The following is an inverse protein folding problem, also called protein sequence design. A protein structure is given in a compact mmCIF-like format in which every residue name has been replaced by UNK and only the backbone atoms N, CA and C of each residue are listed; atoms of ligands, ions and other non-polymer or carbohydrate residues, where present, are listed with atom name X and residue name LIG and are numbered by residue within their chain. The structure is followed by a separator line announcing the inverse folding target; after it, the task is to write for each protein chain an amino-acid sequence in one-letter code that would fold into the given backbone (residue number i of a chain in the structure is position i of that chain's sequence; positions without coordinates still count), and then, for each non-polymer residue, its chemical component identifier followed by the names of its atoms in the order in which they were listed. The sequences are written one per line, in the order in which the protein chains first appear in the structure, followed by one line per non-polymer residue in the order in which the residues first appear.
data_IF_346432945100
#
_entry.id   IF_346432945100
#
_cell.length_a   1.000
_cell.length_b   1.000
_cell.length_c   1.000
_cell.angle_alpha   90.00
_cell.angle_beta   90.00
_cell.angle_gamma   90.00
#
_symmetry.space_group_name_H-M   'P 1'
#
loop_
_entity.id
_entity.type
_entity.pdbx_description
1 polymer ?
#
# COMPACT_ATOMS: atom_id res chain seq x y z
N UNK A 1 -6.40 -3.13 17.95
CA UNK A 1 -5.41 -3.25 16.75
C UNK A 1 -4.11 -2.36 16.99
N UNK A 2 -3.01 -2.52 16.17
CA UNK A 2 -1.51 -1.48 16.01
C UNK A 2 -2.09 0.08 15.77
N UNK A 3 -3.28 0.31 14.81
CA UNK A 3 -3.72 1.95 14.47
C UNK A 3 -3.60 2.00 15.86
N UNK A 4 -4.81 1.61 16.51
CA UNK A 4 -4.83 2.58 17.86
C UNK A 4 -4.11 2.65 18.78
N UNK A 5 -2.95 1.79 18.93
CA UNK A 5 -1.79 1.95 19.99
C UNK A 5 -0.55 2.29 19.35
N UNK A 6 -0.16 2.59 18.22
CA UNK A 6 0.75 3.13 16.88
C UNK A 6 1.19 4.35 18.41
N UNK A 7 2.30 5.13 18.16
CA UNK A 7 2.79 6.60 18.81
C UNK A 7 2.28 7.29 17.91
N UNK A 8 2.78 6.98 16.38
CA UNK A 8 2.25 7.80 15.16
C UNK A 8 1.74 7.29 14.20
N UNK A 9 0.50 7.42 13.74
CA UNK A 9 -0.22 7.44 12.59
C UNK A 9 0.20 8.85 11.37
N UNK A 10 0.48 8.43 10.37
CA UNK A 10 1.18 8.75 8.96
C UNK A 10 -0.87 8.86 8.15
N UNK A 11 -1.18 9.34 7.52
CA UNK A 11 -1.62 9.53 6.43
C UNK A 11 -0.96 10.13 5.00
N UNK A 12 -0.80 9.36 4.14
CA UNK A 12 -0.05 9.46 2.95
C UNK A 12 -1.48 9.66 1.90
N UNK A 13 -1.56 11.32 1.18
CA UNK A 13 -2.69 11.72 0.74
C UNK A 13 -2.07 11.58 -0.69
N UNK A 14 -3.07 11.97 -2.12
CA UNK A 14 -3.21 11.96 -3.36
C UNK A 14 -4.13 13.31 -3.29
N UNK A 15 -3.23 14.21 -3.69
CA UNK A 15 -3.17 15.70 -3.81
C UNK A 15 -3.13 16.59 -4.95
N UNK A 16 -4.40 16.51 -5.67
CA UNK A 16 -5.25 17.30 -6.64
C UNK A 16 -4.90 19.26 -6.92
N UNK A 17 -5.65 19.02 -5.61
CA UNK A 17 -6.10 20.42 -4.62
C UNK A 17 -4.82 21.27 -5.09
N UNK A 18 -3.37 20.92 -4.75
CA UNK A 18 -2.64 21.87 -4.76
C UNK A 18 -2.56 22.34 -6.71
N UNK A 19 -2.51 21.00 -7.71
CA UNK A 19 -2.43 21.52 -8.63
C UNK A 19 -3.83 22.41 -9.50
N UNK A 20 -4.89 22.37 -8.95
CA UNK A 20 -5.97 23.80 -9.11
C UNK A 20 -5.61 24.55 -8.35
N UNK A 21 -4.72 25.03 -7.45
CA UNK A 21 -3.98 25.85 -7.34
C UNK A 21 -3.61 26.62 -7.55
N UNK A 22 -2.50 26.05 -8.25
CA UNK A 22 -1.38 26.40 -9.66
C UNK A 22 -1.63 26.82 -10.23
N UNK A 23 -2.11 25.78 -11.29
CA UNK A 23 -3.10 26.25 -12.19
C UNK A 23 -4.14 27.24 -12.46
N UNK A 24 -4.71 27.64 -11.61
CA UNK A 24 -5.78 28.91 -11.35
C UNK A 24 -4.59 29.99 -10.97
N UNK A 25 -3.04 29.97 -10.40
CA UNK A 25 -2.99 31.25 -10.95
C UNK A 25 -1.88 32.08 -12.24
N UNK A 26 -2.56 30.81 -13.20
CA UNK A 26 -2.22 31.14 -14.72
C UNK A 26 -3.80 31.19 -15.08
N UNK A 27 -4.43 31.18 -14.56
CA UNK A 27 -5.87 31.73 -15.49
C UNK A 27 -6.26 29.85 -16.13
N UNK A 28 -5.88 28.93 -15.60
CA UNK A 28 -6.17 27.73 -16.20
C UNK A 28 -7.04 26.98 -15.55
N UNK A 29 -7.70 25.67 -16.10
CA UNK A 29 -8.15 24.50 -14.93
C UNK A 29 -7.13 23.35 -15.26
N UNK A 30 -7.01 22.11 -14.38
CA UNK A 30 -6.25 21.38 -13.94
C UNK A 30 -6.70 20.53 -15.33
N UNK A 31 -6.48 19.69 -15.77
CA UNK A 31 -6.50 18.68 -16.75
C UNK A 31 -7.33 17.56 -15.18
N UNK A 32 -8.31 16.67 -16.47
CA UNK A 32 -8.93 15.95 -15.31
C UNK A 32 -8.72 14.08 -15.94
N UNK A 33 -8.78 13.35 -15.20
CA UNK A 33 -8.61 11.77 -15.92
C UNK A 33 -7.35 11.27 -14.99
N UNK A 34 -7.43 10.11 -16.37
CA UNK A 34 -6.79 8.40 -15.10
C UNK A 34 -4.74 9.03 -14.48
N UNK A 35 -5.07 9.77 -15.82
CA UNK A 35 -3.34 10.29 -15.27
C UNK A 35 -3.08 10.85 -14.53
N UNK A 36 -3.76 12.21 -14.33
CA UNK A 36 -3.86 12.84 -13.00
C UNK A 36 -4.42 12.06 -12.02
N UNK A 37 -5.07 11.05 -11.51
CA UNK A 37 -5.61 10.21 -10.65
C UNK A 37 -4.22 9.75 -10.09
N UNK A 38 -3.39 8.87 -11.05
CA UNK A 38 -2.35 7.82 -11.30
C UNK A 38 -0.95 8.58 -10.33
N UNK A 39 -1.01 9.62 -10.99
CA UNK A 39 0.30 10.43 -10.78
C UNK A 39 0.80 11.05 -8.86
N UNK A 40 -0.49 11.13 -8.11
CA UNK A 40 -0.23 11.87 -7.11
C UNK A 40 -0.58 10.31 -5.99
N UNK A 41 -1.09 9.39 -6.42
CA UNK A 41 -1.03 8.36 -5.91
C UNK A 41 0.23 7.24 -5.89
N UNK A 42 1.35 7.65 -6.74
CA UNK A 42 2.35 6.84 -7.18
C UNK A 42 3.21 8.15 -6.41
N UNK A 43 3.41 9.47 -6.27
CA UNK A 43 4.09 9.92 -5.32
C UNK A 43 3.88 10.06 -4.31
N UNK A 44 2.72 9.94 -3.49
CA UNK A 44 2.24 9.30 -2.05
C UNK A 44 2.67 7.84 -1.75
N UNK A 45 3.28 7.06 -2.63
CA UNK A 45 3.64 5.64 -2.15
C UNK A 45 5.06 6.03 -2.22
N UNK A 46 5.62 6.83 -3.10
CA UNK A 46 7.24 7.33 -3.10
C UNK A 46 7.34 7.56 -1.21
N UNK A 47 6.69 8.51 -1.33
CA UNK A 47 7.19 9.41 0.11
C UNK A 47 6.41 8.67 1.15
N UNK A 48 5.53 7.42 1.39
CA UNK A 48 5.69 6.58 2.24
C UNK A 48 7.18 5.68 2.02
N UNK A 49 7.63 5.07 1.27
CA UNK A 49 8.05 4.12 1.09
C UNK A 49 9.95 4.94 1.65
N UNK A 50 9.61 6.13 1.35
CA UNK A 50 11.44 7.19 2.20
C UNK A 50 10.62 7.40 3.14
N UNK A 51 9.49 7.74 4.25
CA UNK A 51 9.31 7.54 5.45
C UNK A 51 9.31 6.50 6.66
N UNK A 52 9.35 4.91 5.86
CA UNK A 52 9.07 3.96 6.41
C UNK A 52 11.28 3.66 6.55
N UNK A 53 11.96 3.93 5.08
CA UNK A 53 13.34 3.72 5.46
C UNK A 53 13.77 4.52 6.36
N UNK A 54 13.65 5.89 6.80
CA UNK A 54 13.45 6.73 7.69
C UNK A 54 13.39 6.10 8.88
N UNK A 55 12.18 6.21 9.56
CA UNK A 55 11.64 5.61 10.81
C UNK A 55 12.77 4.41 11.03
N UNK A 56 12.93 3.15 9.92
CA UNK A 56 13.45 2.38 10.30
C UNK A 56 15.04 2.69 10.96
N UNK A 57 15.40 3.64 10.18
CA UNK A 57 16.91 4.15 10.24
C UNK A 57 17.36 4.63 11.35
N UNK A 58 16.28 4.87 12.50
CA UNK A 58 15.88 5.47 13.93
C UNK A 58 15.52 4.39 14.66
N UNK A 59 15.20 2.87 14.68
CA UNK A 59 15.01 1.49 14.90
C UNK A 59 13.86 1.93 15.51
N UNK A 60 13.08 2.58 14.96
CA UNK A 60 11.13 2.47 14.98
C UNK A 60 10.66 1.39 13.91
N UNK A 61 9.54 0.54 14.20
CA UNK A 61 8.82 -0.53 12.96
C UNK A 61 8.15 0.52 12.63
N UNK A 62 7.62 0.50 11.27
CA UNK A 62 6.63 0.97 10.50
C UNK A 62 5.89 -0.24 10.19
N UNK A 63 4.44 0.07 9.62
CA UNK A 63 3.34 -1.02 8.68
C UNK A 63 2.59 0.27 7.90
N UNK A 64 2.51 -0.11 7.07
CA UNK A 64 1.40 0.49 6.21
C UNK A 64 0.02 -0.83 5.92
N UNK A 65 -0.93 0.34 6.13
CA UNK A 65 -2.30 0.46 6.14
C UNK A 65 -3.30 0.55 4.73
N UNK A 66 -3.38 -0.05 3.81
CA UNK A 66 -4.30 0.49 2.98
C UNK A 66 -5.79 0.55 3.22
N UNK A 67 -6.45 -0.11 4.63
CA UNK A 67 -7.63 0.15 4.98
C UNK A 67 -8.10 1.65 5.08
N UNK A 68 -7.42 2.19 4.90
CA UNK A 68 -7.89 3.99 4.41
C UNK A 68 -9.09 4.06 3.62
N UNK A 69 -8.61 3.02 2.45
CA UNK A 69 -9.15 3.22 1.37
C UNK A 69 -10.89 2.58 1.33
N UNK A 70 -11.25 1.72 2.42
CA UNK A 70 -12.25 0.99 3.17
C UNK A 70 -13.60 2.12 2.39
N UNK A 71 -13.41 3.60 3.30
CA UNK A 71 -14.21 4.82 3.66
C UNK A 71 -13.46 5.68 3.19
N UNK A 72 -13.00 6.05 1.98
CA UNK A 72 -11.92 7.16 1.78
C UNK A 72 -13.05 8.50 2.20
N UNK A 73 -14.38 8.44 1.52
CA UNK A 73 -15.05 9.86 1.82
C UNK A 73 -14.84 9.94 3.28
N UNK A 74 -14.74 8.85 4.43
CA UNK A 74 -15.24 9.53 5.79
C UNK A 74 -13.91 9.63 6.44
N UNK A 75 -13.10 9.17 5.78
CA UNK A 75 -12.00 9.17 6.13
C UNK A 75 -11.34 11.07 6.00
N UNK A 76 -11.75 11.60 4.56
CA UNK A 76 -11.97 12.39 4.35
C UNK A 76 -11.89 13.70 5.22
N UNK A 77 -13.21 13.23 5.10
CA UNK A 77 -14.11 14.25 6.21
C UNK A 77 -13.82 14.39 7.75
N UNK A 78 -12.98 13.38 8.42
CA UNK A 78 -12.64 13.07 9.26
C UNK A 78 -11.21 13.93 9.61
N UNK A 79 -10.52 13.95 8.45
CA UNK A 79 -9.36 14.98 8.42
C UNK A 79 -9.40 15.89 7.91
N UNK A 80 -11.09 16.42 7.57
CA UNK A 80 -11.17 17.92 6.67
C UNK A 80 -10.45 18.08 5.39
N UNK A 81 -10.52 17.24 4.60
CA UNK A 81 -9.47 16.99 3.60
C UNK A 81 -10.46 18.04 2.09
N UNK A 82 -9.90 18.86 1.27
CA UNK A 82 -10.62 19.34 0.63
C UNK A 82 -11.04 18.28 -0.45
N UNK A 83 -11.80 18.35 -1.47
CA UNK A 83 -11.97 18.42 -3.10
C UNK A 83 -10.88 17.80 -3.44
N UNK A 84 -10.11 16.79 -4.03
CA UNK A 84 -9.24 16.22 -5.09
C UNK A 84 -8.08 15.75 -3.90
N UNK A 85 -8.31 16.07 -2.68
CA UNK A 85 -7.57 15.30 -2.12
C UNK A 85 -8.13 14.26 -0.96
N UNK A 86 -7.48 12.68 -1.48
CA UNK A 86 -7.97 11.47 -0.59
C UNK A 86 -7.04 10.44 -0.31
N UNK A 87 -7.29 9.89 0.85
CA UNK A 87 -5.99 9.02 1.86
C UNK A 87 -5.60 7.97 0.79
N UNK A 88 -4.13 7.91 0.59
CA UNK A 88 -4.48 6.62 -0.48
C UNK A 88 -3.80 5.12 0.46
N UNK A 89 -3.14 5.83 1.57
CA UNK A 89 -2.79 4.83 2.96
C UNK A 89 -2.43 5.36 3.96
N UNK A 90 -2.38 4.69 5.14
CA UNK A 90 -1.66 5.42 6.17
C UNK A 90 -0.47 3.85 6.92
N UNK A 91 0.27 4.79 7.79
CA UNK A 91 1.13 3.63 8.45
C UNK A 91 1.07 4.22 9.65
N UNK A 92 1.09 3.40 10.60
CA UNK A 92 1.63 3.19 12.21
C UNK A 92 3.07 3.15 12.11
N UNK A 93 3.73 3.64 12.95
CA UNK A 93 4.94 3.64 13.73
C UNK A 93 5.01 3.72 15.01
N UNK A 94 5.97 3.64 15.28
CA UNK A 94 6.25 3.36 17.02
C UNK A 94 7.50 1.89 17.37
N UNK A 95 7.55 1.77 18.47
CA UNK A 95 8.99 0.82 19.34
C UNK A 95 8.28 -0.24 18.68
N UNK A 96 9.10 -1.10 18.04
CA UNK A 96 8.93 -2.57 17.95
C UNK A 96 8.62 -3.25 19.06
N UNK A 97 7.62 -4.26 19.39
CA UNK A 97 6.67 -5.24 20.77
C UNK A 97 8.36 -6.39 21.06
N UNK A 98 9.06 -6.78 19.68
CA UNK A 98 9.70 -7.50 19.86
C UNK A 98 10.86 -7.50 19.42
N UNK A 99 12.45 -8.07 19.24
CA UNK A 99 13.55 -7.59 18.31
C UNK A 99 13.19 -7.98 17.13
N UNK A 100 13.39 -6.92 15.86
CA UNK A 100 13.43 -7.74 14.91
C UNK A 100 14.32 -9.08 14.66
N UNK A 101 15.16 -8.80 15.05
CA UNK A 101 15.81 -10.45 15.02
C UNK A 101 15.94 -11.81 15.31
N UNK A 102 14.97 -11.30 16.40
CA UNK A 102 14.13 -12.74 17.18
C UNK A 102 12.93 -13.11 15.88
N UNK A 103 12.41 -12.24 15.59
CA UNK A 103 11.31 -12.79 14.98
C UNK A 103 11.82 -13.31 13.47
N UNK A 104 13.22 -13.07 12.70
CA UNK A 104 13.65 -13.11 11.27
C UNK A 104 12.79 -12.30 10.28
N UNK A 105 13.90 -12.40 9.29
CA UNK A 105 13.44 -12.05 8.13
C UNK A 105 12.26 -12.81 7.75
N UNK A 106 11.19 -12.14 7.22
CA UNK A 106 10.31 -12.63 6.29
C UNK A 106 10.02 -12.60 4.76
N UNK A 107 10.33 -14.01 4.55
CA UNK A 107 10.70 -14.19 3.16
C UNK A 107 10.36 -13.27 1.83
N UNK A 108 10.69 -12.92 0.98
CA UNK A 108 10.68 -11.77 -0.32
C UNK A 108 10.46 -13.01 -1.05
N UNK A 109 9.39 -12.42 -2.57
CA UNK A 109 9.26 -13.49 -4.31
C UNK A 109 11.05 -13.06 -4.29
N UNK A 110 11.01 -14.45 -4.71
CA UNK A 110 12.45 -14.70 -5.63
C UNK A 110 12.51 -13.02 -6.50
N UNK A 111 13.59 -12.59 -6.72
CA UNK A 111 14.15 -11.76 -7.67
C UNK A 111 14.12 -12.07 -9.21
N UNK A 112 13.42 -13.24 -9.67
CA UNK A 112 12.96 -13.76 -10.87
C UNK A 112 11.68 -12.98 -11.42
N UNK A 113 10.53 -13.41 -10.29
CA UNK A 113 9.40 -12.77 -10.60
C UNK A 113 9.22 -11.36 -10.48
N UNK A 114 10.28 -10.25 -10.12
CA UNK A 114 9.92 -9.26 -9.25
C UNK A 114 10.76 -8.20 -10.51
N UNK A 115 12.08 -8.69 -11.15
CA UNK A 115 13.25 -7.94 -11.62
C UNK A 115 13.09 -8.96 -12.99
N UNK A 116 12.79 -8.38 -14.15
CA UNK A 116 13.08 -8.62 -15.28
C UNK A 116 14.37 -7.81 -16.43
N UNK A 117 14.97 -8.47 -16.89
CA UNK A 117 15.95 -7.93 -18.16
C UNK A 117 15.73 -7.65 -19.15
N UNK A 118 15.43 -6.54 -20.21
CA UNK A 118 14.83 -6.30 -21.14
C UNK A 118 13.71 -6.93 -21.85
N UNK A 119 12.94 -8.25 -21.01
CA UNK A 119 11.74 -8.34 -21.58
C UNK A 119 10.82 -9.12 -20.24
N UNK A 120 9.65 -8.72 -19.76
CA UNK A 120 9.24 -9.70 -18.95
C UNK A 120 9.22 -10.96 -19.25
N UNK A 121 9.56 -11.79 -18.34
CA UNK A 121 9.48 -13.42 -18.40
C UNK A 121 9.12 -14.18 -17.26
N UNK A 122 8.24 -14.88 -17.30
CA UNK A 122 6.73 -15.89 -16.14
C UNK A 122 7.26 -17.43 -16.56
N UNK A 123 8.50 -17.94 -17.01
CA UNK A 123 8.74 -19.01 -17.38
C UNK A 123 8.60 -19.94 -16.22
N UNK A 124 9.32 -19.51 -15.41
CA UNK A 124 9.70 -20.29 -14.04
C UNK A 124 8.79 -19.96 -13.15
N UNK A 125 7.85 -19.19 -13.15
CA UNK A 125 7.19 -18.65 -12.19
C UNK A 125 6.12 -19.59 -11.36
N UNK A 126 5.78 -20.95 -12.05
CA UNK A 126 5.15 -21.52 -11.05
C UNK A 126 5.59 -22.25 -9.56
N UNK A 127 7.25 -22.54 -10.31
CA UNK A 127 7.98 -23.55 -9.46
C UNK A 127 8.28 -22.43 -8.54
N UNK A 128 8.97 -21.22 -8.66
CA UNK A 128 9.13 -20.29 -7.68
C UNK A 128 8.20 -19.70 -6.84
N UNK A 129 7.04 -20.01 -7.45
CA UNK A 129 5.39 -19.35 -6.39
C UNK A 129 5.57 -20.74 -5.39
N UNK A 130 5.71 -21.76 -5.93
CA UNK A 130 5.52 -22.78 -5.16
C UNK A 130 6.52 -22.96 -3.97
N UNK A 131 8.14 -23.11 -4.47
CA UNK A 131 8.96 -22.84 -3.66
C UNK A 131 8.76 -21.86 -2.53
N UNK A 132 8.31 -20.08 -3.11
CA UNK A 132 8.16 -19.21 -2.25
C UNK A 132 6.89 -19.59 -0.84
N UNK A 133 5.67 -20.44 -1.57
CA UNK A 133 4.79 -20.87 -0.45
C UNK A 133 5.41 -21.34 0.47
N UNK A 134 6.63 -22.56 -0.21
CA UNK A 134 7.21 -23.05 1.02
C UNK A 134 7.98 -22.53 2.46
N UNK A 135 8.87 -21.71 1.80
CA UNK A 135 9.41 -20.57 2.30
C UNK A 135 8.56 -19.84 3.74
N UNK A 136 7.33 -19.38 2.95
CA UNK A 136 6.48 -18.43 3.75
C UNK A 136 5.99 -19.45 4.83
N UNK A 137 5.46 -20.57 4.42
CA UNK A 137 5.27 -21.31 5.62
C UNK A 137 5.86 -21.40 6.87
N UNK A 138 7.25 -21.90 6.35
CA UNK A 138 7.93 -22.41 7.23
C UNK A 138 8.13 -21.40 8.22
N UNK A 139 8.50 -19.74 7.80
CA UNK A 139 8.63 -18.67 8.56
C UNK A 139 7.23 -18.42 9.16
N UNK A 140 6.56 -19.01 9.22
CA UNK A 140 4.90 -18.75 9.75
C UNK A 140 4.82 -19.84 10.75
N UNK A 141 5.43 -21.15 10.47
CA UNK A 141 5.55 -22.29 11.34
C UNK A 141 6.75 -21.88 12.58
N UNK A 142 7.60 -21.02 12.67
CA UNK A 142 8.12 -21.13 13.67
C UNK A 142 7.78 -19.75 14.46
N UNK A 143 6.74 -19.04 13.89
CA UNK A 143 6.16 -17.86 15.08
C UNK A 143 4.67 -18.91 15.34
N UNK A 144 4.60 -19.85 15.31
CA UNK A 144 3.48 -20.69 15.92
C UNK A 144 2.07 -20.86 15.11
N UNK A 145 2.46 -20.31 13.86
CA UNK A 145 1.05 -20.26 12.80
C UNK A 145 0.93 -21.23 12.06
N UNK A 146 0.46 -22.00 12.16
CA UNK A 146 0.59 -23.61 10.76
C UNK A 146 0.07 -22.85 9.88
N UNK A 147 0.54 -23.31 8.65
CA UNK A 147 0.50 -22.79 7.84
C UNK A 147 0.49 -23.71 6.67
N UNK A 148 -0.17 -23.64 5.54
CA UNK A 148 -0.31 -24.94 4.25
C UNK A 148 0.61 -24.29 3.36
N UNK A 149 1.86 -25.08 3.57
CA UNK A 149 2.83 -25.13 2.69
C UNK A 149 2.52 -24.70 1.36
N UNK A 150 1.45 -25.47 0.71
CA UNK A 150 1.04 -25.10 -1.04
C UNK A 150 0.40 -23.55 -1.38
N UNK A 151 -0.25 -23.18 -0.18
CA UNK A 151 -0.72 -22.06 -0.47
C UNK A 151 -1.00 -20.59 0.71
N UNK A 152 0.17 -20.52 1.46
CA UNK A 152 0.82 -19.54 2.50
C UNK A 152 0.31 -18.04 1.75
N UNK A 153 1.17 -18.12 0.38
CA UNK A 153 1.25 -16.95 -0.40
C UNK A 153 -0.22 -16.94 -0.98
N UNK A 154 -0.09 -17.90 -1.86
CA UNK A 154 -0.65 -17.89 -2.94
C UNK A 154 -2.58 -17.96 -2.75
N UNK A 155 -2.99 -18.50 -1.35
CA UNK A 155 -4.25 -18.83 -1.02
C UNK A 155 -4.70 -17.83 -0.07
N UNK A 156 -3.88 -16.87 0.62
CA UNK A 156 -4.42 -15.46 0.65
C UNK A 156 -4.63 -14.20 -0.68
N UNK A 157 -3.87 -14.40 -1.33
CA UNK A 157 -3.79 -13.44 -2.66
C UNK A 157 -5.17 -14.41 -3.81
N UNK A 158 -5.11 -15.49 -3.59
CA UNK A 158 -6.27 -15.97 -4.52
C UNK A 158 -7.58 -14.89 -3.83
N UNK A 159 -7.83 -15.45 -2.71
CA UNK A 159 -9.29 -14.79 -1.82
C UNK A 159 -9.27 -12.82 -2.34
N UNK A 160 -8.23 -12.65 -2.23
CA UNK A 160 -8.29 -11.13 -2.09
C UNK A 160 -7.91 -10.39 -3.38
N UNK A 161 -8.07 -11.59 -4.79
CA UNK A 161 -7.72 -10.57 -5.52
C UNK A 161 -9.52 -10.97 -6.97
N UNK A 162 -9.84 -12.26 -6.34
CA UNK A 162 -11.19 -12.45 -6.82
C UNK A 162 -12.74 -11.88 -6.61
N UNK A 163 -12.50 -10.81 -5.68
CA UNK A 163 -13.17 -9.77 -5.66
C UNK A 163 -12.99 -8.60 -5.30
N UNK A 164 -13.33 -7.77 -5.75
CA UNK A 164 -13.11 -6.34 -5.63
C UNK A 164 -13.31 -5.79 -4.17
N UNK A 165 -12.18 -5.48 -3.32
CA UNK A 165 -11.77 -5.20 -1.84
C UNK A 165 -12.31 -3.98 -1.35
N UNK A 166 -12.77 -2.92 -2.44
CA UNK A 166 -13.30 -2.00 -1.90
C UNK A 166 -14.28 -1.48 -3.20
N UNK A 167 -15.45 -1.97 -3.49
CA UNK A 167 -16.01 -2.14 -4.72
C UNK A 167 -16.87 -0.24 -4.51
N UNK A 168 -17.26 0.26 -4.08
CA UNK A 168 -17.17 1.78 -4.12
C UNK A 168 -16.49 2.79 -3.77
N UNK A 169 -15.19 2.40 -4.08
CA UNK A 169 -14.17 3.19 -4.23
C UNK A 169 -13.78 4.20 -5.57
N UNK A 170 -14.27 3.31 -6.36
CA UNK A 170 -14.45 4.49 -7.95
C UNK A 170 -15.27 5.69 -7.71
N UNK A 171 -16.67 4.84 -7.38
CA UNK A 171 -18.13 6.04 -6.73
C UNK A 171 -17.44 7.09 -5.89
N UNK A 172 -17.03 6.54 -4.55
CA UNK A 172 -16.47 7.58 -4.13
C UNK A 172 -15.26 8.76 -4.15
N UNK A 173 -14.19 8.05 -5.06
CA UNK A 173 -13.32 9.04 -5.83
C UNK A 173 -13.91 9.99 -6.56
N UNK A 174 -14.82 9.76 -7.48
CA UNK A 174 -15.56 9.94 -8.56
C UNK A 174 -16.37 11.34 -7.68
N UNK A 175 -16.80 11.52 -6.65
CA UNK A 175 -17.20 12.24 -5.53
C UNK A 175 -16.26 13.41 -4.94
N UNK A 176 -14.96 12.92 -4.90
CA UNK A 176 -14.21 13.63 -4.78
C UNK A 176 -13.17 14.16 -5.12
N UNK A 177 -13.53 14.19 -6.60
CA UNK A 177 -13.24 14.96 -7.57
C UNK A 177 -12.06 14.58 -8.65
N UNK A 178 -11.74 12.66 -8.40
CA UNK A 178 -10.55 12.24 -9.34
C UNK A 178 -11.38 11.42 -10.32
N UNK A 179 -10.58 11.66 -11.73
CA UNK A 179 -11.37 11.49 -13.00
C UNK A 179 -10.44 9.92 -13.52
N UNK A 180 -11.29 9.07 -14.06
CA UNK A 180 -10.90 8.06 -14.33
C UNK A 180 -11.14 7.48 -15.96
N UNK A 181 -11.53 8.83 -16.78
CA UNK A 181 -11.74 8.59 -18.01
C UNK A 181 -10.31 8.87 -18.95
#
# INVERSE_FOLDING_TARGET
GHIATSQVFLAFAADLHRLEIATSLHDRAPATGLEQTLTPVVDAAIVGEAAQIAAESFGLGAVMVGGMRRDAAGVAELLGLPKGVFVVYGMSIGWPAIDPLEHGLKPRLPSELVIHRDAYSDEDALELIADYNRQLAEFYDRQGRNTDSESAWTGPVARGASTPRYPDLRSALDGMGFGFD
#
